data_IF_539779906222
#
_entry.id   IF_539779906222
#
_cell.length_a   1.000
_cell.length_b   1.000
_cell.length_c   1.000
_cell.angle_alpha   90.00
_cell.angle_beta   90.00
_cell.angle_gamma   90.00
#
_symmetry.space_group_name_H-M   'P 1'
#
loop_
_entity.id
_entity.type
_entity.pdbx_description
1 polymer ?
#
# COMPACT_ATOMS: atom_id res chain seq x y z
N UNK A 1 -4.22 -5.86 -21.04
CA UNK A 1 -3.67 -7.01 -20.22
C UNK A 1 -2.61 -5.99 -19.47
N UNK A 2 -2.77 -6.53 -18.20
CA UNK A 2 -1.24 -5.93 -17.50
C UNK A 2 0.22 -6.42 -17.74
N UNK A 3 1.06 -5.60 -18.26
CA UNK A 3 2.63 -6.39 -18.42
C UNK A 3 3.10 -6.79 -17.03
N UNK A 4 3.84 -7.61 -18.28
CA UNK A 4 4.65 -8.10 -16.37
C UNK A 4 5.40 -7.26 -15.80
N UNK A 5 5.89 -6.28 -16.67
CA UNK A 5 6.61 -5.65 -15.21
C UNK A 5 5.87 -4.87 -14.12
N UNK A 6 4.60 -4.49 -14.58
CA UNK A 6 3.62 -3.54 -14.40
C UNK A 6 2.95 -4.74 -12.94
N UNK A 7 2.93 -5.69 -13.21
CA UNK A 7 3.00 -7.16 -12.01
C UNK A 7 3.69 -6.92 -11.28
N UNK A 8 4.66 -7.24 -11.51
CA UNK A 8 6.29 -7.39 -10.74
C UNK A 8 6.62 -6.14 -10.07
N UNK A 9 6.28 -4.77 -10.91
CA UNK A 9 6.27 -3.62 -9.89
C UNK A 9 5.34 -3.50 -8.59
N UNK A 10 3.82 -3.73 -9.03
CA UNK A 10 3.06 -3.73 -7.89
C UNK A 10 3.27 -4.96 -6.82
N UNK A 11 3.60 -5.76 -7.44
CA UNK A 11 4.27 -7.58 -6.37
C UNK A 11 5.13 -7.32 -5.64
N UNK A 12 6.50 -6.36 -5.85
CA UNK A 12 7.37 -5.54 -4.47
C UNK A 12 6.83 -4.37 -4.31
N UNK A 13 5.65 -3.71 -4.42
CA UNK A 13 5.32 -2.55 -3.45
C UNK A 13 4.53 -3.28 -2.28
N UNK A 14 3.56 -4.28 -2.77
CA UNK A 14 3.30 -4.74 -1.93
C UNK A 14 3.84 -5.75 -0.58
N UNK A 15 5.05 -6.32 -1.21
CA UNK A 15 6.23 -6.48 -0.49
C UNK A 15 6.66 -5.84 0.58
N UNK A 16 7.09 -4.92 0.19
CA UNK A 16 8.06 -4.10 1.20
C UNK A 16 6.73 -3.04 2.04
N UNK A 17 5.78 -3.37 1.64
CA UNK A 17 4.59 -2.17 2.54
C UNK A 17 4.13 -3.52 3.67
N UNK A 18 4.80 -4.90 3.25
CA UNK A 18 4.33 -5.82 4.41
C UNK A 18 5.85 -6.15 6.04
N UNK A 19 6.67 -5.83 4.77
CA UNK A 19 8.46 -5.41 5.94
C UNK A 19 7.88 -4.05 6.63
N UNK A 20 7.79 -3.11 6.71
CA UNK A 20 7.16 -1.63 7.09
C UNK A 20 6.28 -1.53 8.52
N UNK A 21 6.76 -1.31 9.10
CA UNK A 21 5.73 -0.73 10.15
C UNK A 21 5.29 0.32 10.00
N UNK A 22 3.63 -0.35 10.38
CA UNK A 22 2.69 0.72 9.97
C UNK A 22 2.84 1.99 10.80
N UNK A 23 2.54 3.57 9.40
CA UNK A 23 2.76 4.23 10.01
C UNK A 23 4.57 5.08 10.05
N UNK A 24 5.22 4.35 9.26
CA UNK A 24 6.47 4.51 9.27
C UNK A 24 6.71 5.45 8.42
N UNK A 25 7.44 6.65 7.65
CA UNK A 25 7.73 7.22 7.06
C UNK A 25 7.94 6.40 5.58
N UNK A 26 8.94 5.04 5.61
CA UNK A 26 8.55 4.39 4.16
C UNK A 26 7.47 3.65 4.34
N UNK A 27 6.52 3.65 5.01
CA UNK A 27 5.31 2.75 5.09
C UNK A 27 4.48 3.66 4.11
N UNK A 28 4.50 4.97 4.39
CA UNK A 28 3.43 5.93 3.91
C UNK A 28 4.12 6.20 2.81
N UNK A 29 5.01 6.30 2.28
CA UNK A 29 5.62 6.46 1.29
C UNK A 29 5.36 5.47 0.13
N UNK A 30 5.83 4.19 0.66
CA UNK A 30 5.01 2.80 -0.03
C UNK A 30 3.79 2.98 -0.42
N UNK A 31 3.30 3.42 0.21
CA UNK A 31 1.05 3.30 0.29
C UNK A 31 0.66 4.18 -0.88
N UNK A 32 1.96 5.24 -0.74
CA UNK A 32 1.29 6.69 -1.64
C UNK A 32 1.61 5.95 -2.83
N UNK A 33 2.80 5.35 -3.37
CA UNK A 33 3.10 4.67 -4.51
C UNK A 33 2.10 3.88 -4.96
N UNK A 34 1.87 2.68 -4.26
CA UNK A 34 0.87 1.77 -4.61
C UNK A 34 -0.54 2.56 -4.88
N UNK A 35 -1.10 2.79 -4.18
CA UNK A 35 -1.99 3.65 -4.26
C UNK A 35 -2.60 4.40 -5.56
N UNK A 36 -1.21 5.08 -6.19
CA UNK A 36 -1.17 5.90 -7.30
C UNK A 36 -1.01 5.16 -8.58
N UNK A 37 -0.35 3.63 -8.87
CA UNK A 37 -0.14 2.30 -9.13
C UNK A 37 -1.49 1.75 -9.52
N UNK A 38 -2.18 1.80 -7.96
CA UNK A 38 -3.66 0.18 -8.55
C UNK A 38 -4.91 1.19 -8.38
N UNK A 39 -4.63 3.08 -8.07
CA UNK A 39 -6.21 3.60 -8.19
C UNK A 39 -6.43 3.18 -7.05
N UNK A 40 -5.87 2.76 -5.73
CA UNK A 40 -6.83 2.85 -4.48
C UNK A 40 -6.60 3.75 -3.87
N UNK A 41 -7.56 3.92 -2.73
CA UNK A 41 -7.24 4.80 -1.62
C UNK A 41 -6.78 3.90 -0.55
N UNK A 42 -6.03 4.98 0.63
CA UNK A 42 -5.07 4.66 1.51
C UNK A 42 -6.09 3.41 2.36
N UNK A 43 -7.58 3.81 2.82
CA UNK A 43 -8.52 2.78 3.71
C UNK A 43 -8.65 1.56 2.94
N UNK A 44 -8.29 1.12 1.71
CA UNK A 44 -8.76 0.38 0.91
C UNK A 44 -7.31 -0.76 0.98
N UNK A 45 -5.80 0.27 0.52
CA UNK A 45 -5.06 -0.36 1.00
C UNK A 45 -4.47 -1.02 2.16
N UNK A 46 -4.88 -0.19 3.22
CA UNK A 46 -4.78 -0.43 4.87
C UNK A 46 -6.11 -2.27 4.91
N UNK A 47 -6.64 -1.92 4.81
CA UNK A 47 -7.80 -3.19 4.92
C UNK A 47 -7.59 -4.69 3.78
N UNK A 48 -6.84 -4.74 2.84
CA UNK A 48 -6.07 -5.16 1.81
C UNK A 48 -4.44 -6.11 2.68
N UNK A 49 -4.13 -5.13 3.83
CA UNK A 49 -2.87 -5.79 4.75
C UNK A 49 -3.29 -6.43 6.06
N UNK A 50 -4.62 -5.75 6.08
CA UNK A 50 -5.04 -6.34 7.46
C UNK A 50 -4.64 -5.81 8.91
N UNK A 51 -4.87 -4.37 7.90
CA UNK A 51 -5.12 -3.28 9.33
C UNK A 51 -6.12 -1.91 8.84
N UNK A 52 -6.25 -1.82 9.77
CA UNK A 52 -7.52 -0.91 10.11
C UNK A 52 -6.65 0.57 10.22
N UNK A 53 -7.45 1.52 9.39
CA UNK A 53 -6.53 2.77 9.86
C UNK A 53 -7.20 3.30 11.21
N UNK A 54 -5.95 3.77 12.10
CA UNK A 54 -6.32 4.15 13.30
C UNK A 54 -7.67 5.07 13.51
N UNK A 55 -8.20 4.49 14.25
CA UNK A 55 -9.67 4.93 14.81
C UNK A 55 -9.38 6.84 14.79
N UNK A 56 -9.14 7.34 14.18
CA UNK A 56 -9.14 9.47 14.07
C UNK A 56 -10.64 9.80 14.17
N UNK A 57 -10.78 9.10 15.38
CA UNK A 57 -12.37 9.21 15.53
C UNK A 57 -12.56 11.20 16.08
N UNK A 58 -13.25 11.77 15.68
CA UNK A 58 -12.77 13.74 15.87
C UNK A 58 -12.90 13.87 17.14
#
# INVERSE_FOLDING_TARGET
MPTREWLEHRNRLWLALRQEPPGSAEFERLLEELARLIHWDRPRILAALGLSEPDTAP
#
